data_IF_887964632528
#
_entry.id   IF_887964632528
#
_cell.length_a   1.000
_cell.length_b   1.000
_cell.length_c   1.000
_cell.angle_alpha   90.00
_cell.angle_beta   90.00
_cell.angle_gamma   90.00
#
_symmetry.space_group_name_H-M   'P 1'
#
loop_
_entity.id
_entity.type
_entity.pdbx_description
1 polymer ?
#
# COMPACT_ATOMS: atom_id res chain seq x y z
N UNK A 1 -10.86 12.78 79.92
CA UNK A 1 -9.81 11.96 80.26
C UNK A 1 -8.48 11.81 79.83
N UNK A 2 -7.50 11.79 79.68
CA UNK A 2 -6.38 12.76 79.62
C UNK A 2 -5.17 12.14 78.68
N UNK A 3 -4.97 13.46 77.54
CA UNK A 3 -3.58 14.37 78.34
C UNK A 3 -2.30 13.20 77.75
N UNK A 4 -1.63 13.67 76.71
CA UNK A 4 0.07 13.77 76.83
C UNK A 4 1.28 12.73 76.32
N UNK A 5 1.80 12.96 75.57
CA UNK A 5 2.74 14.10 75.23
C UNK A 5 3.72 13.66 74.44
N UNK A 6 4.32 15.02 73.29
CA UNK A 6 5.29 15.27 72.99
C UNK A 6 6.10 14.67 73.09
N UNK A 7 7.26 14.74 71.86
CA UNK A 7 8.18 15.30 71.86
C UNK A 7 8.84 15.27 70.24
N UNK A 8 9.29 16.02 69.50
CA UNK A 8 9.99 16.21 68.89
C UNK A 8 11.31 15.65 68.79
N UNK A 9 11.64 15.34 67.56
CA UNK A 9 13.27 15.54 66.75
C UNK A 9 12.97 15.74 65.50
N UNK A 10 13.75 17.01 65.46
CA UNK A 10 14.49 17.50 63.76
C UNK A 10 15.23 16.90 63.40
N UNK A 11 15.29 16.17 61.73
CA UNK A 11 16.41 15.45 61.43
C UNK A 11 16.21 15.75 60.15
N UNK A 12 16.94 17.41 59.62
CA UNK A 12 16.77 17.79 58.28
C UNK A 12 17.78 17.14 57.23
N UNK A 13 17.24 16.01 56.59
CA UNK A 13 18.04 15.35 55.51
C UNK A 13 17.71 16.15 54.14
N UNK A 14 18.42 16.99 53.48
CA UNK A 14 18.14 17.56 52.63
C UNK A 14 19.10 16.94 51.41
N UNK A 15 18.14 15.87 50.86
CA UNK A 15 18.57 15.07 49.53
C UNK A 15 18.31 15.92 48.56
N UNK A 16 19.13 16.51 47.60
CA UNK A 16 18.64 17.39 46.64
C UNK A 16 19.42 16.50 45.93
N UNK A 17 18.20 15.15 45.35
CA UNK A 17 17.86 14.71 43.97
C UNK A 17 18.20 15.81 42.82
N UNK A 18 19.20 15.84 42.35
CA UNK A 18 18.40 16.29 40.90
C UNK A 18 18.07 15.69 39.97
N UNK A 19 16.59 15.79 39.23
CA UNK A 19 16.34 15.02 38.50
C UNK A 19 17.34 15.24 37.23
N UNK A 20 17.77 14.85 36.85
CA UNK A 20 18.59 15.05 35.21
C UNK A 20 17.36 14.66 34.26
N UNK A 21 17.44 15.82 33.42
CA UNK A 21 16.19 15.70 32.17
C UNK A 21 16.49 14.67 31.56
N UNK A 22 15.66 13.27 31.63
CA UNK A 22 15.90 12.62 30.65
C UNK A 22 15.23 12.45 29.19
N UNK A 23 16.72 12.97 28.40
CA UNK A 23 16.27 12.93 27.37
C UNK A 23 15.92 12.03 26.47
N UNK A 24 14.35 11.81 26.27
CA UNK A 24 13.59 10.98 25.54
C UNK A 24 14.46 11.08 24.31
N UNK A 25 15.68 9.85 23.83
CA UNK A 25 15.93 10.07 22.36
C UNK A 25 15.20 9.98 21.83
N UNK A 26 14.53 10.74 20.55
CA UNK A 26 13.66 10.55 19.41
C UNK A 26 14.14 9.61 18.84
N UNK A 27 13.57 8.24 18.59
CA UNK A 27 13.47 7.31 17.44
C UNK A 27 13.81 8.20 16.43
N UNK A 28 15.19 7.48 15.66
CA UNK A 28 15.60 8.19 13.97
C UNK A 28 13.85 7.56 13.46
N UNK A 29 13.33 9.15 12.89
CA UNK A 29 12.17 8.74 12.21
C UNK A 29 12.88 8.36 10.38
N UNK A 30 12.68 7.50 10.18
CA UNK A 30 13.41 7.10 8.84
C UNK A 30 12.86 8.45 8.24
N UNK A 31 13.85 9.39 7.50
CA UNK A 31 14.10 10.72 6.43
C UNK A 31 13.40 9.98 5.25
N UNK A 32 12.19 10.38 4.98
CA UNK A 32 11.37 9.97 3.47
C UNK A 32 10.58 9.14 3.47
N UNK A 33 9.58 8.83 4.34
CA UNK A 33 8.15 8.57 3.93
C UNK A 33 7.33 9.77 3.99
N UNK A 34 6.72 9.70 2.62
CA UNK A 34 6.05 10.93 2.37
C UNK A 34 4.84 10.83 3.30
N UNK A 35 4.98 12.15 3.94
CA UNK A 35 3.20 12.60 5.03
C UNK A 35 2.22 11.95 4.50
N UNK A 36 1.68 10.84 5.44
CA UNK A 36 0.46 10.19 4.90
C UNK A 36 -0.17 10.93 4.11
N UNK A 37 -0.51 12.16 4.04
CA UNK A 37 -1.63 13.17 3.72
C UNK A 37 -0.68 13.18 1.99
N UNK A 38 -0.10 12.95 2.03
CA UNK A 38 1.01 13.10 0.25
C UNK A 38 1.07 11.85 -0.44
N UNK A 39 0.80 10.73 0.04
CA UNK A 39 1.02 9.46 -0.67
C UNK A 39 -0.14 9.26 -2.36
N UNK A 40 0.41 8.40 -3.14
CA UNK A 40 -0.44 8.49 -4.31
C UNK A 40 -1.82 7.64 -4.15
N UNK A 41 -1.40 6.65 -3.02
CA UNK A 41 -3.02 5.96 -2.58
C UNK A 41 -3.58 7.50 -2.12
N UNK A 42 -3.47 8.11 -0.88
CA UNK A 42 -4.12 8.86 -0.70
C UNK A 42 -5.06 9.95 -1.50
N UNK A 43 -3.94 10.16 -2.82
CA UNK A 43 -4.49 11.40 -3.77
C UNK A 43 -5.44 10.29 -4.52
N UNK A 44 -5.65 9.50 -4.86
CA UNK A 44 -5.98 8.45 -5.68
C UNK A 44 -7.72 8.04 -4.80
N UNK A 45 -7.82 8.47 -3.74
CA UNK A 45 -8.71 8.53 -2.72
C UNK A 45 -9.05 6.91 -1.89
N UNK A 46 -7.84 6.44 -1.68
CA UNK A 46 -7.58 5.24 -0.91
C UNK A 46 -8.30 4.31 -1.11
N UNK A 47 -8.14 3.08 -0.24
CA UNK A 47 -8.87 1.83 -0.73
C UNK A 47 -9.80 1.42 -1.22
N UNK A 48 -10.96 2.29 -0.94
CA UNK A 48 -12.00 2.10 -2.02
C UNK A 48 -12.20 2.11 -3.30
N UNK A 49 -11.23 3.46 -3.85
CA UNK A 49 -10.97 4.01 -4.95
C UNK A 49 -10.20 2.46 -5.30
N UNK A 50 -9.17 2.47 -5.02
CA UNK A 50 -8.48 1.03 -5.72
C UNK A 50 -9.05 0.34 -5.60
N UNK A 51 -10.35 -0.63 -4.86
CA UNK A 51 -11.07 -1.63 -4.83
C UNK A 51 -12.23 -1.56 -6.44
N UNK A 52 -12.70 0.05 -6.51
CA UNK A 52 -13.27 0.33 -8.16
C UNK A 52 -12.38 0.57 -8.73
N UNK A 53 -11.64 0.88 -9.23
CA UNK A 53 -10.39 0.98 -10.23
C UNK A 53 -10.13 -0.73 -10.66
N UNK A 54 -9.78 -1.42 -9.57
CA UNK A 54 -9.32 -2.70 -9.60
C UNK A 54 -9.94 -3.50 -10.76
N UNK A 55 -11.61 -3.65 -10.21
CA UNK A 55 -12.36 -4.17 -9.90
C UNK A 55 -12.57 -4.03 -11.81
N UNK A 56 -13.22 -2.65 -12.11
CA UNK A 56 -12.99 -2.65 -13.51
C UNK A 56 -11.97 -2.81 -14.14
N UNK A 57 -10.73 -2.53 -14.00
CA UNK A 57 -9.58 -3.04 -14.91
C UNK A 57 -8.99 -4.45 -15.19
N UNK A 58 -9.50 -5.41 -14.03
CA UNK A 58 -9.71 -6.93 -14.06
C UNK A 58 -11.25 -7.61 -15.24
N UNK A 59 -11.87 -6.63 -14.69
CA UNK A 59 -13.13 -6.83 -15.84
C UNK A 59 -12.70 -6.67 -17.16
N UNK A 60 -12.54 -5.80 -17.22
CA UNK A 60 -11.88 -5.37 -18.81
C UNK A 60 -10.70 -6.84 -19.46
N UNK A 61 -9.92 -6.89 -18.62
CA UNK A 61 -8.77 -7.92 -18.72
C UNK A 61 -9.73 -9.34 -19.13
N UNK A 62 -10.42 -9.81 -18.42
CA UNK A 62 -11.14 -11.06 -18.38
C UNK A 62 -12.28 -11.19 -19.61
N UNK A 63 -12.79 -9.74 -20.56
CA UNK A 63 -13.69 -9.33 -21.12
C UNK A 63 -12.73 -9.32 -22.31
N UNK A 64 -12.03 -9.08 -22.32
CA UNK A 64 -10.68 -8.88 -23.82
C UNK A 64 -10.53 -9.96 -25.05
N UNK A 65 -10.39 -9.72 -26.00
CA UNK A 65 -10.49 -10.79 -26.57
C UNK A 65 -9.15 -11.31 -26.88
N UNK A 66 -7.98 -10.30 -26.60
CA UNK A 66 -6.93 -10.86 -26.33
C UNK A 66 -6.11 -11.37 -24.95
N UNK A 67 -6.71 -11.14 -23.77
CA UNK A 67 -6.22 -11.31 -22.65
C UNK A 67 -7.03 -12.25 -22.05
N UNK A 68 -8.49 -12.53 -22.36
CA UNK A 68 -9.33 -12.97 -21.95
C UNK A 68 -8.71 -15.07 -21.05
N UNK A 69 -7.52 -15.23 -22.12
CA UNK A 69 -6.56 -16.76 -22.16
C UNK A 69 -6.37 -16.52 -20.86
N UNK A 70 -6.06 -15.60 -20.38
CA UNK A 70 -5.36 -15.39 -19.40
C UNK A 70 -6.11 -15.65 -17.99
N UNK A 71 -7.68 -15.47 -17.85
CA UNK A 71 -8.33 -16.18 -16.78
C UNK A 71 -9.23 -17.57 -17.28
N UNK A 72 -9.11 -18.03 -18.40
CA UNK A 72 -9.36 -19.11 -18.96
C UNK A 72 -9.06 -19.90 -17.66
N UNK A 73 -10.29 -20.95 -16.94
CA UNK A 73 -10.27 -21.60 -16.21
C UNK A 73 -10.31 -21.14 -14.65
N UNK A 74 -10.41 -20.12 -14.27
CA UNK A 74 -10.30 -19.53 -13.02
C UNK A 74 -11.87 -19.79 -12.32
N UNK A 75 -11.87 -20.04 -11.37
CA UNK A 75 -12.88 -20.15 -11.02
C UNK A 75 -13.35 -18.70 -10.04
N UNK A 76 -14.65 -18.63 -9.54
CA UNK A 76 -14.77 -17.16 -8.71
C UNK A 76 -13.77 -16.95 -7.82
N UNK A 77 -13.78 -17.87 -7.21
CA UNK A 77 -12.96 -18.14 -5.95
C UNK A 77 -11.36 -17.32 -6.51
N UNK A 78 -10.87 -18.27 -7.32
CA UNK A 78 -9.88 -17.43 -7.88
C UNK A 78 -9.73 -16.10 -8.46
N UNK A 79 -10.47 -16.18 -9.20
CA UNK A 79 -10.65 -14.39 -10.27
C UNK A 79 -10.61 -13.40 -8.94
N UNK A 80 -11.33 -14.07 -7.75
CA UNK A 80 -11.71 -12.62 -6.21
C UNK A 80 -10.81 -12.38 -5.76
N UNK A 81 -9.83 -14.05 -5.44
CA UNK A 81 -8.25 -14.16 -5.29
C UNK A 81 -7.41 -13.01 -5.78
N UNK A 82 -7.25 -13.38 -6.83
CA UNK A 82 -6.68 -12.43 -8.03
C UNK A 82 -6.86 -11.02 -7.76
N UNK A 83 -8.10 -10.54 -7.89
CA UNK A 83 -8.58 -9.12 -7.32
C UNK A 83 -7.97 -8.80 -6.40
N UNK A 84 -8.03 -9.38 -5.12
CA UNK A 84 -7.42 -9.22 -3.57
C UNK A 84 -6.00 -8.52 -4.03
N UNK A 85 -5.10 -9.89 -4.20
CA UNK A 85 -4.04 -9.10 -4.59
C UNK A 85 -3.29 -8.47 -5.47
N UNK A 86 -4.03 -8.02 -6.62
CA UNK A 86 -4.02 -6.83 -7.15
C UNK A 86 -4.36 -5.18 -6.55
N UNK A 87 -5.16 -5.28 -5.74
CA UNK A 87 -5.25 -4.36 -4.73
C UNK A 87 -4.75 -4.09 -3.63
N UNK A 88 -3.91 -5.28 -3.13
CA UNK A 88 -2.87 -5.00 -2.05
C UNK A 88 -1.32 -4.73 -2.57
N UNK A 89 -1.74 -5.30 -3.90
CA UNK A 89 -0.58 -4.75 -4.58
C UNK A 89 -0.27 -3.29 -4.86
N UNK A 90 -1.38 -2.49 -5.52
CA UNK A 90 -1.60 -1.22 -6.12
C UNK A 90 -1.79 -0.58 -4.66
N UNK A 91 -2.23 -1.01 -3.46
CA UNK A 91 -2.07 -0.09 -2.44
C UNK A 91 -0.80 -0.08 -2.18
N UNK A 92 0.19 -0.73 -1.72
CA UNK A 92 1.66 -1.09 -1.48
C UNK A 92 2.68 -0.30 -2.31
N UNK A 93 2.31 -0.47 -3.84
CA UNK A 93 2.58 0.23 -4.43
C UNK A 93 2.44 1.89 -4.94
N UNK A 94 1.32 2.14 -4.31
CA UNK A 94 0.74 4.06 -4.37
C UNK A 94 1.15 4.48 -3.10
N UNK A 95 1.57 3.55 -2.07
CA UNK A 95 2.23 4.02 -0.65
C UNK A 95 1.24 3.79 0.23
N UNK A 96 0.33 3.40 0.01
CA UNK A 96 -0.75 2.65 1.34
C UNK A 96 -0.79 1.71 2.23
N UNK A 97 -1.25 1.72 3.59
CA UNK A 97 -1.15 1.08 4.83
C UNK A 97 -1.16 -0.51 4.53
N UNK A 98 -1.43 -1.01 3.10
CA UNK A 98 -1.67 -2.47 3.11
C UNK A 98 -0.57 -2.99 3.25
N UNK A 99 -0.48 -4.66 3.03
CA UNK A 99 0.32 -5.66 3.22
C UNK A 99 0.13 -6.50 2.38
N UNK A 100 0.87 -6.65 1.47
CA UNK A 100 0.85 -7.21 0.13
C UNK A 100 1.67 -8.73 -0.25
N UNK A 101 0.58 -9.61 0.17
CA UNK A 101 1.19 -11.41 0.39
C UNK A 101 0.76 -11.93 -0.66
N UNK A 102 1.02 -11.45 -1.98
CA UNK A 102 0.86 -12.35 -2.92
C UNK A 102 2.43 -12.42 -3.56
N UNK A 103 2.81 -13.02 -4.83
CA UNK A 103 3.61 -13.66 -5.38
C UNK A 103 4.40 -12.27 -6.32
N UNK A 104 5.57 -12.67 -6.24
CA UNK A 104 6.40 -11.14 -6.92
C UNK A 104 5.74 -11.60 -8.76
N UNK A 105 5.70 -10.57 -8.98
CA UNK A 105 5.49 -10.34 -10.50
C UNK A 105 6.27 -11.19 -11.44
N UNK A 106 7.16 -11.53 -11.59
CA UNK A 106 7.59 -12.69 -12.23
C UNK A 106 7.51 -14.34 -12.01
N UNK A 107 6.92 -14.48 -10.65
CA UNK A 107 6.79 -15.72 -10.26
C UNK A 107 4.86 -15.77 -10.35
N UNK A 108 4.44 -14.37 -10.46
CA UNK A 108 3.04 -14.59 -10.67
C UNK A 108 2.80 -14.76 -12.26
N UNK A 109 4.01 -14.60 -13.14
CA UNK A 109 3.04 -14.66 -14.82
C UNK A 109 4.42 -15.43 -14.94
N UNK A 110 4.46 -16.39 -14.51
CA UNK A 110 5.51 -17.65 -15.25
C UNK A 110 4.96 -18.57 -15.87
N UNK A 111 4.91 -18.98 -16.96
CA UNK A 111 4.09 -20.17 -17.42
C UNK A 111 3.11 -19.24 -18.20
N UNK A 112 2.56 -17.85 -17.82
CA UNK A 112 1.81 -17.47 -18.79
C UNK A 112 1.94 -17.21 -20.15
N UNK A 113 3.31 -16.57 -20.64
CA UNK A 113 4.01 -16.21 -22.13
C UNK A 113 3.20 -14.82 -22.17
N UNK A 114 2.82 -14.04 -21.08
CA UNK A 114 3.01 -12.49 -21.79
C UNK A 114 3.49 -12.18 -22.41
N UNK A 115 2.67 -11.32 -23.78
CA UNK A 115 3.95 -11.09 -25.17
C UNK A 115 3.72 -8.98 -24.60
N UNK A 116 4.53 -8.55 -25.62
CA UNK A 116 4.70 -7.11 -25.33
C UNK A 116 3.18 -6.15 -25.85
N UNK A 117 2.56 -7.04 -27.02
CA UNK A 117 1.57 -7.03 -27.29
C UNK A 117 0.18 -7.26 -26.21
N UNK A 118 0.53 -8.26 -25.15
CA UNK A 118 -0.68 -8.41 -24.17
C UNK A 118 -0.46 -6.95 -23.33
N UNK A 119 0.96 -6.89 -23.25
CA UNK A 119 1.32 -5.75 -22.17
C UNK A 119 0.78 -4.69 -22.44
N UNK A 120 1.13 -4.18 -23.36
CA UNK A 120 0.21 -2.96 -24.47
C UNK A 120 -1.47 -2.90 -24.39
N UNK A 121 -1.63 -4.13 -24.91
CA UNK A 121 -3.61 -3.85 -23.95
C UNK A 121 -4.02 -3.78 -22.99
N UNK A 122 -3.35 -4.72 -21.97
CA UNK A 122 -3.10 -4.38 -20.69
C UNK A 122 -3.63 -2.99 -19.83
N UNK A 123 -2.01 -2.03 -20.01
CA UNK A 123 -1.95 -0.42 -20.28
C UNK A 123 -2.81 0.23 -20.62
N UNK A 124 -3.56 0.13 -22.06
CA UNK A 124 -4.27 0.89 -22.45
C UNK A 124 -5.66 0.46 -21.67
N UNK A 125 -6.14 -0.46 -21.22
CA UNK A 125 -7.84 -0.83 -20.26
C UNK A 125 -7.21 -0.36 -18.43
N UNK A 126 -5.96 -0.15 -18.35
CA UNK A 126 -5.78 0.63 -17.48
C UNK A 126 -5.60 1.90 -17.05
N UNK A 127 -5.46 2.74 -18.86
CA UNK A 127 -5.86 3.87 -18.81
C UNK A 127 -7.21 4.50 -18.96
N UNK A 128 -7.80 3.47 -19.77
CA UNK A 128 -9.53 3.71 -20.02
C UNK A 128 -9.74 3.61 -18.35
N UNK A 129 -10.01 2.59 -17.30
CA UNK A 129 -9.80 2.44 -15.89
C UNK A 129 -9.88 3.86 -15.17
N UNK A 130 -8.86 4.13 -15.46
CA UNK A 130 -8.34 5.77 -15.04
C UNK A 130 -9.31 6.74 -15.40
N UNK A 131 -9.39 6.96 -16.63
CA UNK A 131 -10.24 7.87 -17.17
C UNK A 131 -11.69 8.01 -16.65
N UNK A 132 -12.40 6.55 -16.81
CA UNK A 132 -13.27 6.26 -16.32
C UNK A 132 -13.56 6.93 -15.05
N UNK A 133 -13.19 6.60 -13.98
CA UNK A 133 -13.03 6.74 -12.48
C UNK A 133 -12.22 8.41 -12.51
N UNK A 134 -12.08 9.75 -13.42
CA UNK A 134 -11.59 10.40 -13.27
C UNK A 134 -10.81 11.09 -13.03
N UNK A 135 -9.76 9.92 -12.99
CA UNK A 135 -8.30 10.12 -11.87
C UNK A 135 -7.57 11.00 -12.61
N UNK A 136 -7.33 12.41 -11.38
CA UNK A 136 -6.32 13.25 -12.59
C UNK A 136 -5.00 13.17 -13.38
N UNK A 137 -4.69 13.79 -14.15
CA UNK A 137 -3.68 13.12 -14.98
C UNK A 137 -2.12 13.33 -14.79
N UNK A 138 -2.21 13.99 -13.65
CA UNK A 138 -0.86 13.67 -12.63
C UNK A 138 -0.68 12.53 -12.20
N UNK A 139 -2.04 12.51 -11.28
CA UNK A 139 -1.88 10.66 -10.55
C UNK A 139 -2.20 9.35 -11.89
N UNK A 140 -2.47 9.79 -12.70
CA UNK A 140 -2.09 8.64 -13.93
C UNK A 140 -0.67 8.65 -14.14
N UNK A 141 -0.18 9.60 -14.78
CA UNK A 141 0.74 9.70 -15.26
C UNK A 141 1.85 8.77 -13.96
N UNK A 142 1.68 8.83 -12.72
CA UNK A 142 2.12 8.42 -11.35
C UNK A 142 2.21 6.72 -11.30
N UNK A 143 0.94 6.60 -11.46
CA UNK A 143 0.59 4.87 -11.90
C UNK A 143 0.89 4.03 -13.05
N UNK A 144 0.90 5.12 -13.71
CA UNK A 144 1.26 4.60 -15.03
C UNK A 144 2.90 4.11 -15.31
N UNK A 145 3.24 4.95 -14.44
CA UNK A 145 5.01 4.93 -14.05
C UNK A 145 5.41 3.66 -13.55
N UNK A 146 4.60 3.72 -12.28
CA UNK A 146 4.89 2.80 -11.14
C UNK A 146 4.63 1.44 -11.52
N UNK A 147 3.72 1.02 -12.65
CA UNK A 147 3.53 -0.11 -13.49
C UNK A 147 4.47 -0.29 -14.69
N UNK A 148 4.72 0.55 -15.21
CA UNK A 148 5.69 0.21 -16.52
C UNK A 148 6.88 -0.27 -16.18
N UNK A 149 7.13 -0.51 -14.55
CA UNK A 149 8.48 -1.03 -14.19
C UNK A 149 8.56 -2.29 -13.87
N UNK A 150 7.40 -2.29 -14.31
CA UNK A 150 7.32 -4.20 -14.09
C UNK A 150 7.54 -4.79 -15.45
N UNK A 151 7.64 -4.60 -16.44
CA UNK A 151 7.12 -4.82 -17.92
C UNK A 151 8.51 -5.71 -17.12
N UNK A 152 9.86 -5.95 -17.38
CA UNK A 152 10.38 -6.89 -17.53
C UNK A 152 10.47 -8.24 -16.49
N UNK A 153 9.54 -8.01 -15.11
CA UNK A 153 9.17 -8.91 -14.84
C UNK A 153 7.94 -9.94 -15.67
N UNK A 154 7.44 -9.03 -16.19
CA UNK A 154 5.61 -9.80 -16.76
C UNK A 154 6.52 -10.48 -17.92
N UNK A 155 6.23 -9.42 -18.85
CA UNK A 155 6.42 -9.75 -20.35
C UNK A 155 7.18 -10.87 -20.36
N UNK A 156 7.32 -12.23 -21.70
CA UNK A 156 8.08 -13.04 -21.59
C UNK A 156 8.16 -14.12 -20.99
N UNK A 157 7.23 -13.94 -19.27
CA UNK A 157 7.35 -15.18 -18.71
C UNK A 157 6.26 -16.18 -18.49
#
# INVERSE_FOLDING_TARGET
MDKKFLATMLIAFAVIAGAAPYAVAASPQPMNAPAAGDSLYTRLGGYDALVAVTKDFIGRLATDPQLAKFFTGLNDTSKARVEAHVIDFLCVATGGPCIYTGQDMKTAHTGLHTTDADWNTSAAHLTETLNKFKVPQKEQSEVMAAISGLKGDIVGR
#
